data_IF_909817174629
#
_entry.id   IF_909817174629
#
_cell.length_a   1.000
_cell.length_b   1.000
_cell.length_c   1.000
_cell.angle_alpha   90.00
_cell.angle_beta   90.00
_cell.angle_gamma   90.00
#
_symmetry.space_group_name_H-M   'P 1'
#
loop_
_entity.id
_entity.type
_entity.pdbx_description
1 polymer ?
#
# COMPACT_ATOMS: atom_id res chain seq x y z
N UNK A 1 -36.91 -30.37 -26.17
CA UNK A 1 -37.18 -28.95 -25.53
C UNK A 1 -36.04 -28.27 -25.17
N UNK A 2 -35.92 -27.12 -25.25
CA UNK A 2 -34.59 -26.15 -24.86
C UNK A 2 -34.77 -25.58 -23.82
N UNK A 3 -34.21 -26.29 -22.70
CA UNK A 3 -34.15 -25.55 -21.16
C UNK A 3 -33.09 -24.03 -21.80
N UNK A 4 -34.20 -22.91 -21.74
CA UNK A 4 -33.16 -21.44 -21.83
C UNK A 4 -33.07 -21.74 -20.28
N UNK A 5 -31.48 -21.10 -20.02
CA UNK A 5 -31.21 -21.36 -18.96
C UNK A 5 -31.46 -19.85 -18.88
N UNK A 6 -31.77 -19.62 -17.55
CA UNK A 6 -32.40 -18.23 -16.88
C UNK A 6 -31.24 -16.89 -17.33
N UNK A 7 -31.58 -16.18 -17.79
CA UNK A 7 -30.86 -14.69 -17.61
C UNK A 7 -30.38 -14.10 -16.45
N UNK A 8 -29.11 -14.19 -16.27
CA UNK A 8 -28.92 -13.83 -14.91
C UNK A 8 -28.40 -12.51 -15.04
N UNK A 9 -28.50 -11.59 -14.16
CA UNK A 9 -28.57 -10.24 -13.71
C UNK A 9 -26.94 -9.88 -13.28
N UNK A 10 -26.51 -8.72 -14.07
CA UNK A 10 -25.15 -8.68 -13.53
C UNK A 10 -24.83 -8.15 -11.64
N UNK A 11 -25.90 -6.91 -11.50
CA UNK A 11 -25.89 -6.90 -10.07
C UNK A 11 -27.27 -7.29 -9.81
N UNK A 12 -27.53 -7.68 -8.69
CA UNK A 12 -28.65 -7.35 -7.86
C UNK A 12 -29.86 -8.61 -8.29
N UNK A 13 -31.26 -8.74 -7.80
CA UNK A 13 -31.98 -9.59 -8.12
C UNK A 13 -32.73 -8.71 -9.28
N UNK A 14 -33.15 -9.96 -9.98
CA UNK A 14 -34.36 -10.10 -11.08
C UNK A 14 -35.75 -9.36 -10.35
N UNK A 15 -36.39 -8.34 -11.57
CA UNK A 15 -37.67 -8.55 -10.59
C UNK A 15 -38.78 -9.38 -11.09
N UNK A 16 -39.73 -10.00 -10.04
CA UNK A 16 -40.43 -10.96 -10.74
C UNK A 16 -41.29 -10.42 -11.88
N UNK A 17 -41.77 -9.15 -12.44
CA UNK A 17 -42.48 -8.90 -13.46
C UNK A 17 -41.42 -8.18 -14.59
N UNK A 18 -39.84 -8.66 -14.44
CA UNK A 18 -38.96 -8.24 -15.39
C UNK A 18 -38.68 -8.98 -16.62
N UNK A 19 -38.86 -8.46 -17.50
CA UNK A 19 -38.53 -9.56 -18.99
C UNK A 19 -37.47 -9.76 -19.18
N UNK A 20 -36.89 -10.69 -20.18
CA UNK A 20 -35.66 -11.24 -20.27
C UNK A 20 -35.07 -10.35 -21.32
N UNK A 21 -36.00 -9.64 -21.71
CA UNK A 21 -35.55 -8.02 -22.94
C UNK A 21 -35.17 -7.30 -21.89
N UNK A 22 -35.77 -7.04 -20.72
CA UNK A 22 -35.78 -5.68 -20.34
C UNK A 22 -34.35 -6.16 -19.06
N UNK A 23 -33.85 -7.34 -18.91
CA UNK A 23 -32.74 -7.91 -17.89
C UNK A 23 -31.76 -7.74 -18.90
N UNK A 24 -31.70 -8.17 -20.38
CA UNK A 24 -30.42 -8.07 -21.06
C UNK A 24 -30.44 -6.34 -21.07
N UNK A 25 -31.14 -5.75 -21.40
CA UNK A 25 -30.95 -3.98 -21.69
C UNK A 25 -30.24 -3.51 -20.78
N UNK A 26 -30.98 -3.85 -18.87
CA UNK A 26 -30.42 -3.40 -17.75
C UNK A 26 -28.86 -3.92 -17.75
N UNK A 27 -28.61 -5.21 -17.94
CA UNK A 27 -27.26 -5.61 -18.25
C UNK A 27 -25.83 -4.60 -19.37
N UNK A 28 -26.84 -4.56 -20.47
CA UNK A 28 -26.04 -3.82 -21.51
C UNK A 28 -26.23 -2.83 -21.12
N UNK A 29 -26.95 -1.73 -20.43
CA UNK A 29 -26.75 -0.40 -19.91
C UNK A 29 -26.14 -0.28 -18.78
N UNK A 30 -25.22 -0.88 -18.15
CA UNK A 30 -24.26 -1.07 -17.23
C UNK A 30 -23.08 -1.69 -17.74
N UNK A 31 -23.01 -2.08 -18.42
CA UNK A 31 -21.67 -2.58 -19.13
C UNK A 31 -21.35 -1.05 -19.87
N UNK A 32 -22.07 0.11 -20.12
CA UNK A 32 -21.70 1.12 -20.41
C UNK A 32 -20.88 1.90 -19.83
N UNK A 33 -20.88 1.77 -18.42
CA UNK A 33 -19.27 2.47 -17.65
C UNK A 33 -20.01 4.10 -17.19
N UNK A 34 -19.50 4.73 -16.38
CA UNK A 34 -19.85 5.56 -15.85
C UNK A 34 -20.17 7.23 -16.99
N UNK A 35 -19.83 7.10 -17.89
CA UNK A 35 -20.78 7.83 -18.67
C UNK A 35 -22.08 7.26 -19.46
N UNK A 36 -22.75 6.05 -19.25
CA UNK A 36 -24.23 5.44 -19.11
C UNK A 36 -25.14 6.50 -19.56
N UNK A 37 -26.07 6.51 -20.83
CA UNK A 37 -27.10 6.92 -20.82
C UNK A 37 -28.26 6.38 -21.84
N UNK A 38 -29.20 6.37 -21.09
CA UNK A 38 -30.50 5.63 -22.17
C UNK A 38 -30.23 5.93 -23.90
N UNK A 39 -29.98 7.02 -23.98
CA UNK A 39 -29.89 7.67 -25.23
C UNK A 39 -28.27 6.98 -26.11
N UNK A 40 -27.36 7.00 -26.01
CA UNK A 40 -26.01 6.16 -25.95
C UNK A 40 -26.51 4.81 -26.15
N UNK A 41 -27.28 3.84 -25.00
CA UNK A 41 -27.80 2.77 -25.27
C UNK A 41 -28.67 2.44 -26.61
N UNK A 42 -29.84 3.53 -26.92
CA UNK A 42 -30.43 3.37 -27.87
C UNK A 42 -30.07 3.64 -28.87
N UNK A 43 -29.02 4.40 -29.33
CA UNK A 43 -27.77 4.97 -30.36
C UNK A 43 -27.11 3.24 -30.51
N UNK A 44 -26.62 2.86 -29.78
CA UNK A 44 -25.98 1.55 -30.05
C UNK A 44 -26.90 0.38 -30.46
N UNK A 45 -28.28 0.38 -29.93
CA UNK A 45 -28.84 -0.56 -30.42
C UNK A 45 -29.45 -0.53 -32.32
N UNK A 46 -29.52 1.21 -32.54
CA UNK A 46 -29.81 1.34 -33.74
C UNK A 46 -28.88 1.10 -34.56
N UNK A 47 -27.45 1.29 -34.43
CA UNK A 47 -26.22 0.82 -35.02
C UNK A 47 -26.00 -0.52 -35.13
N UNK A 48 -26.72 -1.67 -33.74
CA UNK A 48 -26.63 -3.16 -34.15
C UNK A 48 -27.38 -3.85 -35.15
N UNK A 49 -26.38 -4.68 -36.34
CA UNK A 49 -27.22 -5.47 -36.67
C UNK A 49 -27.23 -7.08 -37.02
N UNK A 50 -26.00 -7.30 -36.10
CA UNK A 50 -25.82 -9.21 -36.37
C UNK A 50 -26.62 -9.27 -35.04
N UNK A 51 -27.25 -8.66 -34.07
CA UNK A 51 -27.79 -9.21 -33.22
C UNK A 51 -29.69 -8.79 -32.82
N UNK A 52 -30.26 -8.98 -32.79
CA UNK A 52 -31.43 -8.15 -32.67
C UNK A 52 -31.76 -8.07 -31.12
N UNK A 53 -32.16 -6.32 -31.18
CA UNK A 53 -31.44 -5.73 -30.08
C UNK A 53 -32.85 -5.74 -29.18
N UNK A 54 -32.69 -5.59 -27.55
CA UNK A 54 -34.32 -6.35 -26.79
C UNK A 54 -35.42 -5.08 -27.47
N UNK A 55 -34.92 -4.03 -27.68
CA UNK A 55 -35.71 -2.58 -28.44
C UNK A 55 -34.79 -1.68 -28.86
N UNK A 56 -35.36 -1.00 -29.91
CA UNK A 56 -35.28 -0.09 -30.61
C UNK A 56 -36.04 1.36 -30.73
N UNK A 57 -36.88 1.53 -29.64
CA UNK A 57 -37.94 2.68 -28.82
C UNK A 57 -37.37 2.93 -27.59
N UNK A 58 -36.98 4.56 -27.50
CA UNK A 58 -37.00 4.87 -26.31
C UNK A 58 -37.50 5.11 -24.98
N UNK A 59 -38.76 5.07 -25.70
CA UNK A 59 -40.02 4.96 -24.37
C UNK A 59 -40.20 4.12 -23.84
N UNK A 60 -39.63 2.87 -24.49
CA UNK A 60 -39.75 1.57 -23.88
C UNK A 60 -38.48 1.14 -22.84
N UNK A 61 -37.35 1.69 -23.40
CA UNK A 61 -35.97 1.85 -22.13
C UNK A 61 -36.33 2.85 -21.00
N UNK A 62 -36.89 4.07 -21.10
CA UNK A 62 -37.39 4.40 -20.18
C UNK A 62 -38.03 4.24 -19.46
N UNK A 63 -38.97 3.26 -19.76
CA UNK A 63 -40.39 2.93 -18.89
C UNK A 63 -39.55 1.33 -18.03
N UNK A 64 -38.48 0.96 -18.66
CA UNK A 64 -37.99 0.23 -18.21
C UNK A 64 -36.90 0.32 -16.92
N UNK A 65 -36.18 1.49 -17.46
CA UNK A 65 -34.98 1.75 -16.72
C UNK A 65 -35.76 2.44 -15.51
N UNK A 66 -36.81 2.92 -15.31
CA UNK A 66 -37.88 3.58 -14.23
C UNK A 66 -38.77 2.60 -13.13
N UNK A 67 -39.43 1.36 -13.92
CA UNK A 67 -39.88 1.10 -13.29
C UNK A 67 -38.84 -0.19 -12.56
N UNK A 68 -37.84 -0.97 -13.05
CA UNK A 68 -36.89 -1.61 -12.81
C UNK A 68 -35.51 -0.68 -11.92
N UNK A 69 -35.64 0.25 -11.56
CA UNK A 69 -34.77 0.87 -10.74
C UNK A 69 -33.20 0.69 -11.39
N UNK A 70 -33.15 1.07 -12.92
CA UNK A 70 -31.67 0.92 -13.70
C UNK A 70 -30.75 1.64 -12.59
N UNK A 71 -30.79 2.63 -12.28
CA UNK A 71 -30.37 3.84 -11.90
C UNK A 71 -29.61 3.42 -10.79
N UNK A 72 -30.40 3.04 -9.74
CA UNK A 72 -29.77 2.29 -8.39
C UNK A 72 -29.29 0.88 -8.45
N UNK A 73 -29.44 -0.07 -9.20
CA UNK A 73 -28.56 -1.10 -9.84
C UNK A 73 -27.42 -0.14 -10.46
N UNK A 74 -27.20 0.59 -11.34
CA UNK A 74 -26.06 1.18 -11.51
C UNK A 74 -25.31 1.93 -10.38
N UNK A 75 -25.63 2.70 -9.46
CA UNK A 75 -24.71 3.19 -8.56
C UNK A 75 -24.30 1.57 -7.23
N UNK A 76 -25.12 0.69 -7.25
CA UNK A 76 -24.63 -0.31 -6.75
C UNK A 76 -23.80 -1.51 -7.29
N UNK A 77 -23.54 -1.80 -9.30
CA UNK A 77 -22.87 -2.05 -9.84
C UNK A 77 -21.12 -1.09 -9.67
N UNK A 78 -21.47 0.24 -9.99
CA UNK A 78 -20.53 0.87 -9.56
C UNK A 78 -19.31 0.64 -8.23
N UNK A 79 -20.04 0.76 -7.28
CA UNK A 79 -20.19 0.70 -6.23
C UNK A 79 -19.01 -0.49 -5.65
N UNK A 80 -19.18 -1.68 -6.49
CA UNK A 80 -18.91 -2.84 -6.62
C UNK A 80 -17.41 -3.21 -7.36
N UNK A 81 -17.46 -2.58 -8.39
CA UNK A 81 -16.75 -2.42 -9.45
C UNK A 81 -15.41 -1.81 -8.96
N UNK A 82 -15.35 -0.57 -7.78
CA UNK A 82 -14.69 0.16 -7.48
C UNK A 82 -13.94 -0.50 -6.47
N UNK A 83 -14.77 -1.24 -5.59
CA UNK A 83 -14.18 -1.95 -4.37
C UNK A 83 -13.46 -2.88 -5.00
N UNK A 84 -14.01 -3.74 -5.56
CA UNK A 84 -12.88 -4.92 -6.42
C UNK A 84 -11.91 -4.30 -7.22
N UNK A 85 -11.48 -3.07 -7.69
CA UNK A 85 -10.46 -2.24 -8.00
C UNK A 85 -9.34 -2.29 -6.69
N UNK A 86 -10.12 -1.13 -5.56
CA UNK A 86 -9.67 -0.94 -4.41
C UNK A 86 -8.89 -2.41 -3.66
N UNK A 87 -9.64 -3.28 -3.27
CA UNK A 87 -9.35 -4.20 -3.14
C UNK A 87 -7.99 -5.19 -4.04
N UNK A 88 -8.31 -5.23 -5.48
CA UNK A 88 -6.79 -5.60 -6.21
C UNK A 88 -5.31 -5.01 -5.70
N UNK A 89 -6.33 -3.49 -5.65
CA UNK A 89 -5.04 -2.74 -5.62
C UNK A 89 -4.26 -2.95 -4.14
N UNK A 90 -5.15 -2.96 -2.90
CA UNK A 90 -4.50 -3.24 -1.90
C UNK A 90 -3.81 -4.45 -1.92
N UNK A 91 -4.30 -5.73 -2.69
CA UNK A 91 -3.46 -6.92 -2.34
C UNK A 91 -2.40 -6.71 -3.53
N UNK A 92 -1.84 -5.97 -4.42
CA UNK A 92 -0.91 -5.83 -5.38
C UNK A 92 -0.15 -4.80 -4.45
N UNK A 93 -0.82 -3.46 -3.17
CA UNK A 93 0.40 -3.00 -2.43
C UNK A 93 1.34 -3.57 -1.67
N UNK A 94 0.38 -4.97 -0.87
CA UNK A 94 0.45 -6.11 0.26
C UNK A 94 1.65 -6.82 -0.33
N UNK A 95 1.56 -7.35 -1.51
CA UNK A 95 2.68 -7.84 -2.11
C UNK A 95 3.77 -7.53 -2.65
N UNK A 96 4.05 -6.01 -3.01
CA UNK A 96 5.17 -5.23 -3.18
C UNK A 96 5.69 -4.88 -1.98
N UNK A 97 5.30 -5.12 -0.82
CA UNK A 97 5.46 -4.05 0.37
C UNK A 97 5.88 -5.25 1.47
N UNK A 98 5.30 -6.60 1.19
CA UNK A 98 4.97 -7.79 2.48
C UNK A 98 6.02 -8.45 1.47
N UNK A 99 7.00 -8.84 0.56
CA UNK A 99 8.04 -9.81 -0.29
C UNK A 99 9.27 -8.88 -0.84
N UNK A 100 10.45 -9.54 -0.77
CA UNK A 100 11.21 -9.20 -1.39
C UNK A 100 12.06 -8.35 -0.61
N UNK A 101 12.82 -7.26 -0.79
CA UNK A 101 13.99 -6.09 -0.64
C UNK A 101 12.78 -5.73 0.46
N UNK A 102 11.27 -5.19 0.44
CA UNK A 102 10.62 -5.28 1.41
C UNK A 102 10.86 -5.68 3.08
N UNK A 103 11.23 -6.62 3.25
CA UNK A 103 10.85 -7.31 4.41
C UNK A 103 12.68 -6.90 5.07
N UNK A 104 12.95 -7.05 5.99
CA UNK A 104 13.90 -6.90 6.91
C UNK A 104 14.88 -8.01 6.69
N UNK A 105 14.76 -9.01 6.84
CA UNK A 105 15.49 -10.18 6.87
C UNK A 105 15.66 -10.65 5.23
N UNK A 106 14.83 -10.55 4.46
CA UNK A 106 15.13 -10.50 2.98
C UNK A 106 16.33 -9.53 2.70
N UNK A 107 16.56 -8.50 2.74
CA UNK A 107 17.25 -7.45 2.70
C UNK A 107 18.66 -7.46 3.61
N UNK A 108 18.44 -8.15 4.55
CA UNK A 108 19.88 -9.03 5.45
C UNK A 108 20.33 -9.97 4.78
N UNK A 109 19.81 -10.96 4.32
CA UNK A 109 19.64 -12.06 3.73
C UNK A 109 21.02 -11.81 2.05
N UNK A 110 20.24 -10.84 1.71
CA UNK A 110 21.04 -9.96 0.06
C UNK A 110 22.29 -9.46 0.39
N UNK A 111 22.33 -8.88 2.03
CA UNK A 111 23.93 -8.04 2.31
C UNK A 111 24.29 -9.03 3.04
N UNK A 112 24.19 -10.33 3.37
CA UNK A 112 24.76 -11.32 3.78
C UNK A 112 25.69 -11.66 2.42
N UNK A 113 25.04 -12.66 1.48
CA UNK A 113 25.19 -12.66 0.36
C UNK A 113 26.26 -11.79 -0.64
N UNK A 114 25.85 -10.69 -0.79
CA UNK A 114 26.74 -9.31 -0.98
C UNK A 114 28.06 -9.39 -0.86
N UNK A 115 28.29 -9.57 0.70
CA UNK A 115 29.19 -9.23 1.88
C UNK A 115 30.30 -10.29 1.38
N UNK A 116 29.00 -11.76 1.03
CA UNK A 116 30.36 -12.59 1.07
C UNK A 116 31.26 -12.96 -0.52
N UNK A 117 30.33 -12.30 -1.34
CA UNK A 117 30.98 -12.58 -2.66
C UNK A 117 32.12 -11.29 -2.20
N UNK A 118 31.84 -10.40 -1.93
CA UNK A 118 33.21 -8.78 -2.05
C UNK A 118 34.37 -9.43 -1.50
N UNK A 119 33.90 -10.35 0.06
CA UNK A 119 34.78 -10.57 0.63
C UNK A 119 35.63 -12.10 0.00
N UNK A 120 34.96 -12.59 -0.95
CA UNK A 120 35.65 -13.86 -1.71
C UNK A 120 36.82 -12.91 -2.62
N UNK A 121 36.14 -12.29 -3.22
CA UNK A 121 36.69 -11.60 -4.56
C UNK A 121 38.08 -10.40 -3.42
N UNK A 122 37.96 -10.12 -2.60
CA UNK A 122 39.46 -9.53 -1.52
C UNK A 122 40.27 -10.53 -1.40
N UNK A 123 39.77 -11.79 -0.97
CA UNK A 123 40.53 -12.98 -0.86
C UNK A 123 41.06 -14.25 -1.69
N UNK A 124 41.18 -13.33 -2.78
CA UNK A 124 41.82 -13.96 -3.80
C UNK A 124 42.71 -13.61 -4.16
N UNK A 125 43.91 -14.92 -4.14
CA UNK A 125 44.84 -14.90 -4.37
C UNK A 125 45.30 -16.28 -5.90
N UNK A 126 46.48 -15.03 -6.64
CA UNK A 126 47.02 -15.47 -8.12
C UNK A 126 47.70 -16.87 -7.66
N UNK A 127 47.00 -17.96 -8.07
CA UNK A 127 47.37 -18.85 -8.07
C UNK A 127 49.51 -18.90 -8.32
N UNK A 128 50.06 -17.86 -9.27
CA UNK A 128 51.23 -17.95 -9.73
C UNK A 128 51.84 -17.19 -8.69
N UNK A 129 51.16 -16.31 -7.74
CA UNK A 129 51.79 -15.25 -6.90
C UNK A 129 50.75 -15.37 -5.51
N UNK A 130 51.09 -16.11 -4.76
CA UNK A 130 50.35 -16.32 -3.87
C UNK A 130 50.13 -14.87 -2.68
N UNK A 131 50.98 -14.39 -2.77
CA UNK A 131 51.54 -13.12 -2.34
C UNK A 131 50.92 -11.85 -2.78
N UNK A 132 50.16 -12.15 -4.17
CA UNK A 132 49.64 -10.77 -4.73
C UNK A 132 48.50 -11.11 -4.73
N UNK A 133 47.52 -10.30 -4.50
CA UNK A 133 45.78 -10.15 -4.39
C UNK A 133 45.56 -9.22 -5.50
N UNK A 134 44.98 -9.79 -6.79
CA UNK A 134 44.94 -9.01 -7.79
C UNK A 134 43.93 -7.85 -7.80
N UNK A 135 42.94 -8.18 -6.84
CA UNK A 135 41.39 -7.70 -6.97
C UNK A 135 41.63 -6.29 -6.26
N UNK A 136 42.87 -6.39 -4.65
CA UNK A 136 42.87 -5.45 -4.57
C UNK A 136 44.01 -4.29 -4.64
N UNK A 137 45.22 -5.10 -5.48
CA UNK A 137 46.25 -4.43 -5.81
C UNK A 137 46.03 -4.76 -7.84
N UNK A 138 45.54 -3.60 -8.30
CA UNK A 138 45.74 -3.78 -9.65
C UNK A 138 46.51 -3.88 -10.28
N UNK A 139 47.28 -4.22 -11.22
CA UNK A 139 48.09 -3.85 -12.09
C UNK A 139 47.28 -2.93 -13.27
N UNK A 140 48.14 -1.79 -13.00
CA UNK A 140 47.95 -0.12 -14.25
C UNK A 140 49.32 -0.49 -14.83
N UNK A 141 49.56 -0.17 -16.00
CA UNK A 141 50.65 0.18 -16.91
C UNK A 141 50.97 1.85 -17.28
N UNK A 142 52.07 2.11 -16.86
CA UNK A 142 52.26 3.43 -17.42
C UNK A 142 53.44 3.89 -17.91
N UNK A 143 53.22 4.65 -18.60
CA UNK A 143 54.12 4.72 -19.97
C UNK A 143 55.43 6.17 -19.07
N UNK A 144 56.14 5.77 -19.29
CA UNK A 144 57.64 6.89 -18.82
C UNK A 144 58.17 7.58 -20.03
N UNK A 145 58.06 8.74 -20.42
CA UNK A 145 58.92 8.87 -21.55
C UNK A 145 57.86 9.09 -22.75
N UNK A 146 58.55 9.87 -23.89
CA UNK A 146 57.67 10.08 -25.15
C UNK A 146 58.82 9.47 -26.32
N UNK A 147 58.20 9.22 -27.61
CA UNK A 147 58.72 8.68 -28.15
C UNK A 147 59.42 7.21 -28.62
N UNK A 148 60.85 7.04 -28.94
CA UNK A 148 61.34 5.43 -29.29
C UNK A 148 61.74 5.37 -27.71
N UNK A 149 62.08 6.36 -26.81
CA UNK A 149 62.58 5.68 -25.15
C UNK A 149 61.46 5.72 -24.10
N UNK A 150 60.41 6.09 -24.48
CA UNK A 150 59.18 5.25 -24.11
C UNK A 150 59.22 3.94 -23.20
N UNK A 151 59.48 4.19 -21.93
CA UNK A 151 58.99 2.95 -21.40
C UNK A 151 57.95 2.37 -20.78
N UNK A 152 57.32 1.50 -20.73
CA UNK A 152 56.62 0.83 -20.05
C UNK A 152 56.68 0.58 -18.90
N UNK A 153 56.35 1.24 -17.66
CA UNK A 153 56.86 0.60 -16.27
C UNK A 153 55.25 -0.02 -16.15
N UNK A 154 55.27 -1.35 -14.99
CA UNK A 154 54.12 -1.90 -14.43
C UNK A 154 53.87 -0.78 -12.98
N UNK A 155 52.69 -0.70 -12.33
CA UNK A 155 52.64 0.17 -11.23
C UNK A 155 51.14 -0.70 -10.51
N UNK A 156 51.27 -1.06 -9.34
CA UNK A 156 50.37 -1.94 -8.98
C UNK A 156 49.49 -0.22 -7.94
N UNK A 157 48.34 -0.72 -8.72
CA UNK A 157 47.37 0.52 -7.78
C UNK A 157 45.76 -0.04 -6.82
N UNK A 158 45.90 0.62 -5.49
CA UNK A 158 45.26 -0.08 -4.41
C UNK A 158 43.88 0.38 -4.81
N UNK A 159 43.20 -0.95 -4.86
CA UNK A 159 41.35 -1.19 -4.85
C UNK A 159 40.88 -0.44 -4.13
N UNK A 160 40.66 0.93 -3.80
CA UNK A 160 39.81 1.52 -2.87
C UNK A 160 38.46 1.56 -2.93
N UNK A 161 38.14 1.22 -4.04
CA UNK A 161 36.85 1.41 -4.17
C UNK A 161 36.00 -0.08 -3.85
N UNK A 162 36.50 -1.21 -4.45
CA UNK A 162 36.32 -2.80 -3.63
C UNK A 162 36.29 -2.62 -2.12
N UNK A 163 37.24 -1.94 -1.37
CA UNK A 163 37.43 -2.20 0.22
C UNK A 163 36.14 -1.13 0.66
N UNK A 164 36.21 0.20 0.00
CA UNK A 164 34.96 1.39 0.41
C UNK A 164 33.90 0.37 0.56
N UNK A 165 33.16 -0.28 -0.86
CA UNK A 165 31.83 -0.94 -1.09
C UNK A 165 31.58 -2.14 0.02
N UNK A 166 32.30 -3.13 0.90
CA UNK A 166 32.31 -3.86 1.70
C UNK A 166 32.22 -3.57 2.68
N UNK A 167 32.85 -2.22 3.13
CA UNK A 167 32.55 -1.16 4.62
C UNK A 167 31.35 -0.74 4.38
N UNK A 168 31.17 -0.69 3.15
CA UNK A 168 29.53 0.02 3.14
C UNK A 168 28.42 -1.03 3.11
N UNK A 169 28.56 -2.50 3.13
CA UNK A 169 27.30 -3.65 3.04
C UNK A 169 28.24 -3.83 4.49
N UNK A 170 28.42 -3.66 5.13
CA UNK A 170 28.70 -4.14 6.21
C UNK A 170 28.00 -2.91 6.83
N UNK A 171 28.30 -1.33 6.82
CA UNK A 171 27.28 -0.82 7.72
C UNK A 171 26.16 -0.69 7.17
N UNK A 172 25.72 -1.43 6.27
CA UNK A 172 24.01 -1.69 5.91
C UNK A 172 23.90 -2.77 6.68
N UNK A 173 24.40 -3.71 6.52
CA UNK A 173 23.90 -4.80 7.34
C UNK A 173 23.74 -4.56 9.22
N UNK A 174 25.13 -3.60 9.50
CA UNK A 174 24.94 -3.33 11.11
C UNK A 174 23.42 -2.55 11.03
N UNK A 175 22.84 -1.26 10.45
CA UNK A 175 21.77 -0.81 10.37
C UNK A 175 20.73 -1.42 10.49
N UNK A 176 20.39 -2.58 9.24
CA UNK A 176 19.53 -3.27 9.50
C UNK A 176 18.77 -4.36 10.63
N UNK A 177 20.47 -4.63 11.39
CA UNK A 177 20.18 -5.76 12.18
C UNK A 177 20.14 -5.23 13.88
N UNK A 178 19.75 -3.63 13.54
CA UNK A 178 19.94 -2.72 14.94
C UNK A 178 21.18 -2.53 15.91
N UNK A 179 22.07 -2.73 15.24
CA UNK A 179 23.38 -2.76 15.88
C UNK A 179 24.32 -1.46 15.81
N UNK A 180 23.67 -0.48 15.07
CA UNK A 180 23.81 1.08 14.93
C UNK A 180 22.78 1.91 15.43
N UNK A 181 22.61 2.36 16.82
CA UNK A 181 21.73 3.19 16.95
C UNK A 181 22.08 4.38 16.81
N UNK A 182 21.62 5.06 15.74
CA UNK A 182 21.95 6.29 15.01
C UNK A 182 21.36 7.01 16.04
N UNK A 183 22.32 7.91 16.80
CA UNK A 183 21.32 9.16 17.22
C UNK A 183 21.04 10.03 16.48
N UNK A 184 19.41 9.81 16.94
CA UNK A 184 19.32 11.44 16.21
C UNK A 184 18.94 12.27 16.98
N UNK A 185 20.03 13.32 16.79
CA UNK A 185 20.00 14.49 17.10
C UNK A 185 18.48 15.20 16.46
N UNK A 186 17.68 15.47 17.26
CA UNK A 186 16.55 16.45 16.66
C UNK A 186 17.39 18.36 16.54
N UNK A 187 18.22 17.92 15.74
CA UNK A 187 18.62 19.36 15.52
C UNK A 187 17.40 20.45 14.98
N UNK A 188 16.82 20.99 15.85
CA UNK A 188 15.64 21.95 15.48
C UNK A 188 16.70 23.38 14.69
N UNK A 189 17.29 22.75 13.26
CA UNK A 189 17.78 24.13 12.45
C UNK A 189 16.86 24.94 12.43
N UNK A 190 15.91 25.72 12.74
CA UNK A 190 15.17 26.71 12.17
C UNK A 190 15.61 28.01 13.77
N UNK A 191 15.78 28.58 12.80
CA UNK A 191 16.35 30.19 13.72
C UNK A 191 14.87 31.00 14.43
N UNK A 192 13.66 29.23 14.59
CA UNK A 192 12.02 29.79 14.79
C UNK A 192 12.33 28.78 16.30
N UNK A 193 13.13 29.36 17.21
CA UNK A 193 12.23 28.91 18.95
C UNK A 193 11.59 30.10 18.80
N UNK A 194 10.54 30.43 17.91
CA UNK A 194 9.52 30.72 18.34
C UNK A 194 8.68 29.33 18.60
N UNK A 195 7.68 29.66 19.88
CA UNK A 195 6.62 28.16 20.49
C UNK A 195 5.79 27.77 19.02
N UNK A 196 5.57 26.78 18.78
CA UNK A 196 4.46 26.68 17.44
C UNK A 196 3.54 27.08 18.85
N UNK A 197 2.47 28.30 18.83
CA UNK A 197 1.58 28.36 19.41
C UNK A 197 0.66 27.76 18.45
N UNK A 198 0.06 26.93 18.58
CA UNK A 198 -1.31 26.20 18.34
C UNK A 198 -2.10 26.36 18.60
N UNK A 199 -2.45 27.50 18.14
CA UNK A 199 -3.86 28.21 18.64
C UNK A 199 -4.73 27.51 17.15
N UNK A 200 -5.13 26.10 18.00
CA UNK A 200 -6.34 25.23 17.06
C UNK A 200 -7.41 25.38 18.05
N UNK A 201 -8.30 26.63 17.92
CA UNK A 201 -9.58 26.37 18.71
C UNK A 201 -10.39 25.16 18.55
N UNK A 202 -9.73 24.27 17.98
CA UNK A 202 -9.84 22.75 17.81
C UNK A 202 -9.83 21.82 18.57
N UNK A 203 -8.32 22.34 19.76
CA UNK A 203 -7.94 21.62 20.51
C UNK A 203 -8.28 22.29 21.48
N UNK A 204 -8.29 22.96 22.09
CA UNK A 204 -9.38 23.84 23.22
C UNK A 204 -10.91 23.53 23.55
N UNK A 205 -11.38 23.02 21.95
CA UNK A 205 -12.79 22.51 22.13
C UNK A 205 -12.87 20.93 22.51
N UNK A 206 -11.41 20.41 21.48
CA UNK A 206 -11.29 18.91 22.62
C UNK A 206 -10.72 18.66 23.96
N UNK A 207 -9.84 19.70 24.31
CA UNK A 207 -9.90 19.97 25.51
C UNK A 207 -10.71 20.23 26.55
N UNK A 208 -12.29 20.79 26.30
CA UNK A 208 -13.26 21.27 26.99
C UNK A 208 -14.24 19.86 26.81
N UNK A 209 -14.07 19.03 25.85
CA UNK A 209 -15.12 17.82 25.59
C UNK A 209 -14.09 16.86 26.62
N UNK A 210 -12.72 16.53 26.64
CA UNK A 210 -12.42 16.07 27.20
C UNK A 210 -12.73 16.07 29.00
N UNK A 211 -12.27 17.48 29.25
CA UNK A 211 -13.09 17.68 30.65
C UNK A 211 -14.64 17.14 31.31
N UNK A 212 -15.65 18.48 30.65
CA UNK A 212 -16.83 17.28 30.47
C UNK A 212 -17.16 15.66 30.46
N UNK A 213 -15.84 15.18 30.04
CA UNK A 213 -16.14 13.27 30.20
C UNK A 213 -15.79 12.87 31.23
N UNK A 214 -14.73 13.45 31.91
CA UNK A 214 -14.20 13.16 32.96
C UNK A 214 -15.11 13.64 34.42
N UNK A 215 -15.32 14.96 34.21
CA UNK A 215 -16.71 15.15 34.59
C UNK A 215 -17.69 14.16 35.13
N UNK A 216 -18.20 13.98 34.07
CA UNK A 216 -19.45 12.53 33.74
C UNK A 216 -18.98 11.80 34.58
N UNK A 217 -18.16 11.29 34.24
CA UNK A 217 -17.67 9.78 34.38
C UNK A 217 -17.38 10.00 36.35
N UNK A 218 -16.62 11.05 36.64
CA UNK A 218 -16.85 11.05 38.03
C UNK A 218 -18.20 11.04 38.80
N UNK A 219 -19.01 11.91 38.31
CA UNK A 219 -20.31 11.75 38.73
C UNK A 219 -21.16 10.33 38.69
N UNK A 220 -20.98 9.54 37.68
CA UNK A 220 -21.37 8.46 37.72
C UNK A 220 -20.86 7.34 39.24
N UNK A 221 -19.30 7.60 39.19
CA UNK A 221 -19.12 6.67 40.02
C UNK A 221 -19.51 7.48 41.66
N UNK A 222 -19.67 8.21 41.63
CA UNK A 222 -20.25 8.80 43.11
C UNK A 222 -21.62 8.71 42.98
N UNK A 223 -22.25 8.28 42.09
CA UNK A 223 -24.11 7.99 42.03
C UNK A 223 -23.86 6.55 42.20
N UNK A 224 -22.75 5.49 41.93
CA UNK A 224 -22.83 4.27 41.61
C UNK A 224 -22.48 4.18 43.17
N UNK A 225 -21.40 4.87 43.83
CA UNK A 225 -21.06 4.39 45.47
C UNK A 225 -22.42 4.87 46.63
N UNK A 226 -23.35 5.97 45.95
CA UNK A 226 -24.23 6.66 46.85
C UNK A 226 -25.56 4.94 46.66
N UNK A 227 -25.82 4.28 45.07
CA UNK A 227 -26.40 3.33 45.12
C UNK A 227 -25.95 2.24 45.65
N UNK A 228 -24.74 1.78 46.41
CA UNK A 228 -24.38 0.59 46.78
C UNK A 228 -24.63 0.55 48.59
N UNK A 229 -25.64 -0.79 48.32
CA UNK A 229 -26.19 -0.86 49.83
C UNK A 229 -25.54 -1.04 50.70
N UNK A 230 -25.95 -0.20 51.96
CA UNK A 230 -25.16 -0.39 53.37
C UNK A 230 -24.98 -1.80 53.62
N UNK A 231 -23.63 -2.37 54.13
CA UNK A 231 -23.94 -3.74 54.43
C UNK A 231 -23.83 -3.74 55.79
N UNK A 232 -25.16 -4.93 56.10
CA UNK A 232 -25.81 -5.18 57.17
C UNK A 232 -24.75 -4.58 58.12
N UNK A 233 -24.76 -3.99 59.17
CA UNK A 233 -23.34 -3.92 60.28
C UNK A 233 -23.41 -4.78 61.03
N UNK A 234 -22.75 -5.46 60.86
CA UNK A 234 -22.38 -7.15 62.23
C UNK A 234 -22.79 -6.64 63.49
N UNK A 235 -24.10 -7.27 64.52
CA UNK A 235 -24.17 -6.58 65.49
C UNK A 235 -22.39 -7.22 66.42
N UNK A 236 -22.39 -5.60 67.51
CA UNK A 236 -21.67 -5.42 68.08
C UNK A 236 -21.48 -6.50 69.73
N UNK A 237 -20.78 -7.46 69.67
CA UNK A 237 -20.95 -7.85 70.59
C UNK A 237 -20.27 -7.59 72.02
N UNK A 238 -20.96 -7.14 73.20
CA UNK A 238 -20.53 -6.43 74.03
C UNK A 238 -20.69 -7.56 75.25
N UNK A 239 -19.46 -7.43 75.40
CA UNK A 239 -18.63 -8.53 76.77
C UNK A 239 -19.08 -7.55 78.02
#
# INVERSE_FOLDING_TARGET
MTTHEPLQLITGQRHATESDKAVVACNDYLRLGSGRSLRILLERYRQQTANKPPTVRFKTLAHWSTEFHWTDRAKAYDAQLEQAKNDALAARRREVFEDGLGLDFERVIKLKELAKDLEEQIKEVDEHHPHKRPNVWIRDVKQIGAGEYAEQVEIYRYNSALISDYRGVLDDLAKETGGRKQKQEHVHKGDRSAPIVIDSPALEQAAKELQQWREEQCRMLSNWQSAMPTLPTSPTTSD
#
